data_IF_290379519752
#
_entry.id   IF_290379519752
#
_cell.length_a   1.000
_cell.length_b   1.000
_cell.length_c   1.000
_cell.angle_alpha   90.00
_cell.angle_beta   90.00
_cell.angle_gamma   90.00
#
_symmetry.space_group_name_H-M   'P 1'
#
loop_
_entity.id
_entity.type
_entity.pdbx_description
1 polymer ?
#
# COMPACT_ATOMS: atom_id res chain seq x y z
N UNK A 1 -22.62 1.27 20.30
CA UNK A 1 -23.89 1.29 19.16
C UNK A 1 -23.20 0.87 17.63
N UNK A 2 -23.47 -0.40 17.25
CA UNK A 2 -22.85 -1.20 17.00
C UNK A 2 -22.35 -1.27 14.79
N UNK A 3 -21.84 -1.02 14.48
CA UNK A 3 -21.75 -0.89 12.80
C UNK A 3 -22.07 -2.35 12.73
N UNK A 4 -23.05 -2.83 12.18
CA UNK A 4 -23.62 -3.97 11.39
C UNK A 4 -23.75 -3.61 10.29
N UNK A 5 -23.12 -3.85 9.32
CA UNK A 5 -23.27 -3.49 7.66
C UNK A 5 -23.03 -4.86 6.99
N UNK A 6 -23.99 -5.44 6.48
CA UNK A 6 -23.77 -5.76 5.52
C UNK A 6 -23.36 -7.11 5.41
N UNK A 7 -23.71 -8.35 5.17
CA UNK A 7 -22.90 -9.68 4.70
C UNK A 7 -22.14 -9.57 3.77
N UNK A 8 -21.14 -10.10 3.30
CA UNK A 8 -20.26 -10.86 2.65
C UNK A 8 -18.90 -11.10 2.99
N UNK A 9 -18.20 -12.30 3.71
CA UNK A 9 -16.94 -11.97 4.44
C UNK A 9 -15.75 -11.25 3.78
N UNK A 10 -15.66 -10.18 4.72
CA UNK A 10 -15.06 -9.13 4.89
C UNK A 10 -13.77 -9.43 4.71
N UNK A 11 -12.90 -9.65 3.37
CA UNK A 11 -11.71 -9.19 3.08
C UNK A 11 -11.30 -7.92 3.80
N UNK A 12 -10.11 -7.53 4.44
CA UNK A 12 -9.49 -6.42 4.72
C UNK A 12 -8.83 -6.16 3.49
N UNK A 13 -9.11 -4.57 3.27
CA UNK A 13 -9.05 -3.99 1.65
C UNK A 13 -8.58 -2.47 1.98
N UNK A 14 -7.81 -2.06 1.77
CA UNK A 14 -6.83 -1.34 1.54
C UNK A 14 -5.97 -0.52 0.32
N UNK A 15 -6.10 0.60 -0.05
CA UNK A 15 -4.80 1.02 -1.20
C UNK A 15 -3.93 1.42 -0.12
N UNK A 16 -2.69 1.46 -0.72
CA UNK A 16 -1.08 2.27 -0.67
C UNK A 16 -0.83 3.67 -1.46
N UNK A 17 -1.43 4.72 -1.09
CA UNK A 17 -0.97 6.10 -1.85
C UNK A 17 0.54 6.72 -1.51
N UNK A 18 0.51 7.70 -2.16
CA UNK A 18 1.94 8.47 -1.87
C UNK A 18 1.36 9.79 -1.38
N UNK A 19 2.37 10.67 -1.38
CA UNK A 19 2.38 12.18 -1.35
C UNK A 19 2.61 12.58 -2.91
N UNK A 20 3.56 11.62 -3.31
CA UNK A 20 4.89 12.24 -4.45
C UNK A 20 5.09 10.68 -4.84
N UNK A 21 5.38 10.83 -6.24
CA UNK A 21 6.16 9.92 -7.26
C UNK A 21 7.44 9.43 -6.51
N UNK A 22 7.61 8.40 -6.16
CA UNK A 22 9.06 7.47 -6.07
C UNK A 22 9.19 8.02 -4.56
N UNK A 23 8.15 7.87 -3.76
CA UNK A 23 7.70 7.83 -2.50
C UNK A 23 8.33 6.78 -1.79
N UNK A 24 8.42 5.58 -3.13
CA UNK A 24 8.74 3.74 -2.09
C UNK A 24 7.51 3.18 -2.30
N UNK A 25 6.41 3.62 -2.89
CA UNK A 25 4.75 2.31 -2.90
C UNK A 25 5.13 1.26 -2.97
N UNK A 26 5.93 1.32 -4.46
CA UNK A 26 6.21 -0.70 -4.84
C UNK A 26 6.84 -1.40 -4.14
N UNK A 27 8.06 -0.80 -3.34
CA UNK A 27 8.91 -1.44 -2.22
C UNK A 27 8.20 -1.84 -0.77
N UNK A 28 7.68 -0.99 -0.90
CA UNK A 28 6.22 -1.11 0.25
C UNK A 28 5.35 -2.26 -0.27
N UNK A 29 4.79 -1.88 -1.14
CA UNK A 29 3.73 -3.08 -0.91
C UNK A 29 4.07 -4.24 -1.87
N UNK A 30 5.07 -4.23 -2.36
CA UNK A 30 5.26 -5.85 -2.67
C UNK A 30 6.22 -6.63 -0.86
N UNK A 31 6.76 -5.37 -0.17
CA UNK A 31 7.05 -6.16 1.19
C UNK A 31 5.67 -6.55 1.94
N UNK A 32 5.12 -6.32 1.31
CA UNK A 32 3.61 -6.32 2.12
C UNK A 32 3.20 -7.64 1.86
N UNK A 33 2.85 -7.64 0.57
CA UNK A 33 2.21 -8.73 -0.32
C UNK A 33 2.90 -9.91 0.30
N UNK A 34 4.38 -9.93 0.00
CA UNK A 34 5.01 -10.78 0.37
C UNK A 34 4.89 -11.10 2.21
N UNK A 35 5.48 -10.54 3.16
CA UNK A 35 5.09 -10.50 4.69
C UNK A 35 3.50 -11.48 4.85
N UNK A 36 2.36 -10.92 3.87
CA UNK A 36 0.98 -11.49 4.48
C UNK A 36 0.83 -12.68 4.29
N UNK A 37 1.90 -13.10 2.61
CA UNK A 37 1.91 -14.00 2.17
C UNK A 37 2.60 -15.39 3.29
N UNK A 38 3.51 -14.86 3.57
CA UNK A 38 4.44 -15.46 4.15
C UNK A 38 3.40 -16.21 5.75
N UNK A 39 2.60 -15.21 6.35
CA UNK A 39 1.72 -15.41 7.64
C UNK A 39 0.62 -16.47 6.90
N UNK A 40 0.68 -16.98 5.87
CA UNK A 40 -0.39 -17.74 5.05
C UNK A 40 -1.81 -17.22 4.79
N UNK A 41 -1.87 -15.60 4.36
CA UNK A 41 -2.78 -15.45 3.94
C UNK A 41 -2.66 -15.24 2.64
N UNK A 42 -4.29 -15.22 1.91
CA UNK A 42 -4.55 -15.46 0.69
C UNK A 42 -4.17 -13.82 0.22
N UNK A 43 -3.27 -13.18 -0.29
CA UNK A 43 -3.90 -11.50 -0.50
C UNK A 43 -3.83 -11.57 -1.95
N UNK A 44 -4.45 -10.75 -2.52
CA UNK A 44 -5.12 -10.17 -3.76
C UNK A 44 -4.64 -9.08 -4.15
N UNK A 45 -3.08 -8.51 -5.11
CA UNK A 45 -3.02 -7.65 -5.92
C UNK A 45 -3.81 -7.12 -6.96
N UNK A 46 -4.07 -5.66 -6.26
CA UNK A 46 -4.11 -4.90 -7.60
C UNK A 46 -3.22 -3.58 -7.44
N UNK A 47 -2.95 -2.73 -9.05
CA UNK A 47 -2.87 -1.89 -9.44
C UNK A 47 -3.35 -0.25 -9.80
N UNK A 48 -3.51 0.61 -9.30
CA UNK A 48 -4.38 1.75 -10.25
C UNK A 48 -3.38 2.11 -11.52
N UNK A 49 -4.32 2.21 -12.17
CA UNK A 49 -3.73 2.47 -14.17
C UNK A 49 -3.25 1.48 -14.62
N UNK A 50 -3.12 1.38 -15.61
CA UNK A 50 -2.71 0.68 -17.33
C UNK A 50 -0.72 0.39 -16.52
N UNK A 51 -0.63 -0.08 -15.81
CA UNK A 51 0.85 -0.73 -15.32
C UNK A 51 1.32 -1.87 -15.41
N UNK A 52 1.83 -2.29 -16.38
CA UNK A 52 2.60 -3.79 -16.15
C UNK A 52 3.72 -4.33 -15.48
N UNK A 53 4.66 -3.32 -15.01
CA UNK A 53 5.64 -3.19 -14.19
C UNK A 53 5.39 -3.93 -12.79
N UNK A 54 4.60 -2.84 -11.94
CA UNK A 54 4.11 -3.01 -10.82
C UNK A 54 4.10 -4.22 -11.01
N UNK A 55 2.63 -5.05 -11.39
CA UNK A 55 1.97 -5.85 -11.60
C UNK A 55 2.88 -7.53 -11.54
N UNK A 56 3.95 -7.03 -12.45
CA UNK A 56 5.13 -8.36 -12.07
C UNK A 56 5.39 -8.84 -10.62
N UNK A 57 5.98 -7.51 -10.05
CA UNK A 57 6.49 -7.63 -8.66
C UNK A 57 5.53 -8.05 -7.88
N UNK A 58 3.87 -7.86 -7.72
CA UNK A 58 3.01 -7.87 -6.75
C UNK A 58 2.45 -9.28 -6.89
N UNK A 59 2.82 -9.72 -8.53
CA UNK A 59 2.48 -11.74 -8.70
C UNK A 59 3.64 -12.54 -7.90
N UNK A 60 4.89 -12.12 -8.71
CA UNK A 60 6.31 -12.60 -7.83
C UNK A 60 5.81 -12.62 -6.31
N UNK A 61 5.28 -11.60 -5.59
CA UNK A 61 5.39 -10.92 -3.92
C UNK A 61 4.12 -11.78 -3.54
N UNK A 62 2.79 -11.59 -4.26
CA UNK A 62 1.76 -12.58 -3.55
C UNK A 62 1.76 -13.66 -3.81
N UNK A 63 2.31 -14.74 -5.33
CA UNK A 63 2.00 -15.44 -5.73
C UNK A 63 0.71 -15.53 -6.46
N UNK A 64 0.17 -14.69 -7.02
CA UNK A 64 -1.52 -14.02 -7.40
C UNK A 64 -1.19 -12.78 -8.39
N UNK A 65 -2.02 -13.17 -9.72
CA UNK A 65 -2.14 -12.25 -10.29
C UNK A 65 -2.78 -10.85 -10.07
N UNK A 66 -1.93 -9.93 -10.46
CA UNK A 66 -2.31 -8.81 -9.91
C UNK A 66 -3.02 -8.25 -10.99
N UNK A 67 -4.05 -7.05 -11.10
CA UNK A 67 -5.17 -6.82 -11.54
C UNK A 67 -5.34 -5.07 -11.83
N UNK A 68 -5.52 -4.52 -12.85
CA UNK A 68 -5.30 -3.05 -13.07
C UNK A 68 -6.64 -2.67 -12.81
N UNK A 69 -6.84 -1.38 -12.02
CA UNK A 69 -8.19 -0.93 -11.75
C UNK A 69 -8.05 0.53 -12.35
N UNK A 70 -8.50 0.97 -13.63
CA UNK A 70 -8.62 2.11 -14.37
C UNK A 70 -10.06 2.59 -14.55
N UNK A 71 -10.53 4.13 -13.97
CA UNK A 71 -11.54 4.50 -14.53
C UNK A 71 -11.51 5.30 -15.73
N UNK A 72 -10.31 5.69 -16.34
CA UNK A 72 -9.83 6.37 -17.38
C UNK A 72 -10.47 5.37 -19.11
N UNK A 73 -9.76 3.93 -18.65
CA UNK A 73 -10.52 2.67 -19.59
C UNK A 73 -11.09 2.30 -19.59
N UNK A 74 -12.00 2.10 -18.63
CA UNK A 74 -12.93 1.08 -18.08
C UNK A 74 -13.92 2.09 -17.41
N UNK A 75 -15.36 1.76 -17.09
CA UNK A 75 -15.80 2.25 -16.49
C UNK A 75 -16.03 2.25 -14.79
N UNK A 76 -16.83 2.69 -14.19
CA UNK A 76 -17.00 2.51 -12.33
C UNK A 76 -17.46 1.08 -12.38
N UNK A 77 -18.44 0.62 -13.09
CA UNK A 77 -19.23 -0.34 -12.68
C UNK A 77 -18.37 -1.56 -13.01
N UNK A 78 -17.32 -1.31 -13.94
CA UNK A 78 -16.27 -3.03 -14.48
C UNK A 78 -15.39 -2.75 -13.49
N UNK A 79 -14.88 -1.66 -13.15
CA UNK A 79 -13.58 -1.65 -11.71
C UNK A 79 -14.62 -2.70 -10.48
N UNK A 80 -15.47 -2.07 -10.10
CA UNK A 80 -16.02 -2.41 -8.82
C UNK A 80 -15.95 -4.10 -9.09
N UNK A 81 -16.37 -4.56 -10.16
CA UNK A 81 -16.85 -5.85 -10.56
C UNK A 81 -15.44 -6.64 -10.77
N UNK A 82 -14.37 -6.42 -11.12
CA UNK A 82 -13.12 -6.91 -11.29
C UNK A 82 -12.67 -6.83 -9.79
N UNK A 83 -12.36 -6.05 -8.91
CA UNK A 83 -12.22 -5.87 -7.84
C UNK A 83 -12.95 -6.51 -7.03
N UNK A 84 -14.20 -6.71 -6.92
CA UNK A 84 -14.89 -7.82 -6.13
C UNK A 84 -14.58 -9.52 -6.50
N UNK A 85 -14.94 -9.47 -7.89
CA UNK A 85 -14.39 -11.19 -8.37
C UNK A 85 -12.97 -11.78 -8.31
N UNK A 86 -12.19 -10.82 -8.29
CA UNK A 86 -10.74 -11.50 -7.81
C UNK A 86 -10.45 -11.19 -6.68
N UNK A 87 -11.10 -10.43 -5.89
CA UNK A 87 -11.09 -10.82 -4.10
C UNK A 87 -12.11 -11.10 -3.49
N UNK A 88 -12.59 -12.33 -4.41
CA UNK A 88 -13.85 -13.30 -3.73
C UNK A 88 -13.45 -13.95 -3.05
N UNK A 89 -12.04 -14.51 -2.92
CA UNK A 89 -11.12 -15.85 -2.10
C UNK A 89 -10.35 -15.07 -1.55
N UNK A 90 -9.68 -13.82 -1.17
CA UNK A 90 -9.09 -13.54 -0.40
C UNK A 90 -9.32 -13.26 1.05
N UNK A 91 -7.87 -12.97 1.41
CA UNK A 91 -8.67 -12.62 3.24
C UNK A 91 -7.97 -11.19 3.35
N UNK A 92 -6.90 -10.38 2.38
CA UNK A 92 -6.97 -9.20 1.99
C UNK A 92 -6.52 -8.68 0.82
N UNK A 93 -7.40 -7.56 0.54
CA UNK A 93 -7.08 -7.03 -1.27
C UNK A 93 -5.90 -5.55 -0.84
N UNK A 94 -5.07 -5.70 -1.28
CA UNK A 94 -3.75 -4.56 -1.63
C UNK A 94 -3.83 -4.03 -2.97
N UNK A 95 -4.39 -2.27 -3.06
CA UNK A 95 -4.26 -1.53 -3.80
C UNK A 95 -2.91 -1.04 -3.98
N UNK A 96 -2.24 -1.08 -5.12
CA UNK A 96 -0.99 -0.01 -5.03
C UNK A 96 -1.32 1.17 -6.02
N UNK A 97 -1.73 2.23 -6.14
CA UNK A 97 -1.55 3.39 -6.06
C UNK A 97 -0.57 4.16 -7.24
N UNK A 98 -0.88 4.74 -8.28
CA UNK A 98 -0.62 5.35 -9.21
C UNK A 98 0.28 6.96 -8.90
N UNK A 99 1.31 7.42 -9.50
CA UNK A 99 1.99 8.85 -8.74
C UNK A 99 1.89 9.20 -7.60
N UNK A 100 1.57 10.37 -7.07
CA UNK A 100 0.87 11.17 -5.67
C UNK A 100 -0.60 10.95 -5.55
N UNK A 101 -1.36 10.31 -4.23
CA UNK A 101 -2.80 10.22 -4.17
C UNK A 101 -3.66 10.73 -4.58
N UNK A 102 -3.80 12.12 -5.43
CA UNK A 102 -4.63 13.12 -6.19
C UNK A 102 -3.75 13.19 -7.17
N UNK A 103 -3.25 12.55 -7.73
CA UNK A 103 -2.95 13.12 -9.26
C UNK A 103 -3.17 12.17 -9.97
N UNK A 104 -4.08 12.50 -10.43
CA UNK A 104 -4.79 12.22 -12.50
C UNK A 104 -4.48 13.02 -13.48
N UNK A 105 -5.79 12.58 -14.68
CA UNK A 105 -5.52 12.96 -15.62
C UNK A 105 -6.23 14.55 -15.88
N UNK A 106 -7.47 14.79 -14.80
CA UNK A 106 -7.71 16.10 -14.78
C UNK A 106 -8.05 15.72 -13.37
N UNK A 107 -6.95 17.00 -12.69
CA UNK A 107 -7.19 17.14 -11.05
C UNK A 107 -7.14 15.42 -10.37
N UNK A 108 -8.06 15.10 -9.57
CA UNK A 108 -8.18 13.89 -9.20
C UNK A 108 -9.43 12.59 -10.07
N UNK A 109 -9.44 12.63 -11.10
CA UNK A 109 -10.25 12.23 -12.19
C UNK A 109 -8.86 11.18 -12.23
N UNK A 110 -9.30 9.80 -12.27
CA UNK A 110 -8.12 8.59 -12.71
C UNK A 110 -7.07 8.41 -11.63
N UNK A 111 -6.98 9.49 -10.73
CA UNK A 111 -6.00 9.12 -9.61
C UNK A 111 -6.66 8.22 -8.81
N UNK A 112 -5.59 7.34 -7.84
CA UNK A 112 -5.36 6.34 -6.72
C UNK A 112 -6.62 7.01 -5.58
N UNK A 113 -6.83 8.08 -5.63
CA UNK A 113 -7.83 8.63 -4.45
C UNK A 113 -9.23 8.49 -4.92
N UNK A 114 -9.47 9.22 -5.74
CA UNK A 114 -10.90 8.11 -7.12
C UNK A 114 -11.13 6.91 -6.97
N UNK A 115 -9.97 5.71 -6.99
CA UNK A 115 -10.05 4.65 -6.92
C UNK A 115 -10.63 4.00 -5.81
N UNK A 116 -9.86 4.71 -4.39
CA UNK A 116 -10.06 4.60 -3.09
C UNK A 116 -11.63 5.09 -2.67
N UNK A 117 -11.90 6.12 -3.16
CA UNK A 117 -13.24 6.16 -3.02
C UNK A 117 -14.60 5.67 -3.75
N UNK A 118 -13.90 5.41 -4.80
CA UNK A 118 -15.30 4.11 -5.58
C UNK A 118 -15.33 2.90 -4.85
N UNK A 119 -14.28 2.37 -4.48
CA UNK A 119 -14.41 1.07 -3.61
C UNK A 119 -14.83 1.43 -1.97
N UNK A 120 -14.56 2.32 -1.44
CA UNK A 120 -14.87 2.89 -0.16
C UNK A 120 -13.92 2.01 0.45
N UNK A 121 -12.80 1.82 0.22
CA UNK A 121 -10.98 1.71 0.64
C UNK A 121 -10.69 2.84 1.38
N UNK A 122 -10.45 2.18 2.82
CA UNK A 122 -8.98 3.45 3.20
C UNK A 122 -7.85 3.27 2.71
N UNK A 123 -7.07 4.29 2.84
CA UNK A 123 -5.99 4.93 2.45
C UNK A 123 -4.32 4.43 3.10
N UNK A 124 -3.62 3.95 3.16
CA UNK A 124 -2.18 3.64 3.64
C UNK A 124 -1.47 5.03 3.09
N UNK A 125 -0.81 6.14 3.91
CA UNK A 125 -0.45 6.85 2.67
C UNK A 125 1.15 6.53 3.12
N UNK A 126 2.20 6.02 2.37
CA UNK A 126 3.60 6.28 2.15
C UNK A 126 4.06 7.62 1.70
N UNK A 127 5.19 8.10 3.12
CA UNK A 127 5.73 8.62 3.32
C UNK A 127 7.11 8.95 2.92
N UNK A 128 8.07 9.35 1.90
CA UNK A 128 8.85 9.88 1.81
C UNK A 128 9.72 10.32 3.08
N UNK A 129 10.33 10.08 4.23
CA UNK A 129 11.02 10.48 4.77
C UNK A 129 12.34 11.05 4.93
N UNK A 130 13.26 11.16 4.11
CA UNK A 130 14.41 11.50 3.34
C UNK A 130 14.42 12.81 3.24
N UNK A 131 15.51 13.58 4.24
CA UNK A 131 15.38 15.09 4.58
C UNK A 131 14.52 15.89 5.44
N UNK A 132 13.75 15.05 5.86
CA UNK A 132 12.61 15.56 6.62
C UNK A 132 12.03 14.71 8.09
N UNK A 133 12.05 15.85 8.76
CA UNK A 133 11.36 15.52 10.35
C UNK A 133 10.04 15.48 10.77
N UNK A 134 9.81 16.52 11.83
CA UNK A 134 8.67 17.14 12.29
C UNK A 134 8.21 17.89 11.25
N UNK A 135 8.67 18.57 10.21
CA UNK A 135 7.70 19.49 9.49
C UNK A 135 6.53 18.20 8.31
N UNK A 136 6.65 16.95 8.57
CA UNK A 136 5.99 16.26 8.08
C UNK A 136 4.41 16.50 8.05
N UNK A 137 4.19 16.81 9.67
CA UNK A 137 3.17 17.09 10.21
C UNK A 137 1.87 18.10 9.27
N UNK A 138 2.22 18.84 8.95
CA UNK A 138 1.52 19.78 7.43
C UNK A 138 1.13 18.95 6.47
N UNK A 139 2.21 18.18 5.88
CA UNK A 139 1.99 17.73 4.68
C UNK A 139 1.02 16.67 4.97
N UNK A 140 1.22 15.20 6.36
CA UNK A 140 0.15 14.71 6.70
C UNK A 140 -1.55 14.76 6.96
N UNK A 141 -1.24 16.66 7.68
CA UNK A 141 -2.63 17.01 8.19
C UNK A 141 -3.26 17.21 6.55
N UNK A 142 -2.48 17.67 5.81
CA UNK A 142 -3.26 18.11 4.48
C UNK A 142 -4.06 17.07 4.06
N UNK A 143 -3.36 16.08 3.80
CA UNK A 143 -3.47 14.84 3.12
C UNK A 143 -4.90 14.35 3.89
N UNK A 144 -4.51 13.96 5.18
CA UNK A 144 -6.10 13.88 5.87
C UNK A 144 -7.20 14.54 5.69
N UNK A 145 -6.88 15.64 5.33
CA UNK A 145 -8.36 16.95 5.44
C UNK A 145 -8.88 17.25 4.53
N UNK A 146 -7.94 17.41 2.86
CA UNK A 146 -8.02 17.91 2.04
C UNK A 146 -9.10 17.39 1.13
N UNK A 147 -9.77 15.98 1.34
CA UNK A 147 -10.98 15.14 0.94
C UNK A 147 -11.57 14.69 2.05
N UNK A 148 -12.58 15.37 2.93
CA UNK A 148 -13.73 14.39 3.59
C UNK A 148 -13.98 13.31 3.31
N UNK A 149 -14.05 12.87 2.22
CA UNK A 149 -14.97 11.69 1.39
C UNK A 149 -13.69 9.90 1.30
N UNK A 150 -12.53 10.68 1.55
CA UNK A 150 -11.67 9.86 1.36
C UNK A 150 -11.06 9.83 3.23
N UNK A 151 -10.77 8.21 3.50
CA UNK A 151 -10.49 8.26 4.84
C UNK A 151 -8.95 7.45 4.58
N UNK A 152 -8.18 7.96 5.43
CA UNK A 152 -6.51 8.13 5.53
C UNK A 152 -6.68 7.32 6.91
N UNK A 153 -6.20 5.68 6.70
CA UNK A 153 -6.01 4.71 7.96
C UNK A 153 -5.08 5.36 8.50
N UNK A 154 -3.61 5.50 8.01
CA UNK A 154 -2.46 5.93 9.08
C UNK A 154 -1.56 5.63 7.59
N UNK A 155 -0.14 6.40 8.52
CA UNK A 155 1.06 6.69 7.63
C UNK A 155 1.84 6.02 7.75
N UNK A 156 2.83 5.34 6.89
CA UNK A 156 3.96 4.44 7.01
C UNK A 156 5.55 5.19 6.33
N UNK A 157 5.95 5.32 6.80
CA UNK A 157 7.39 6.18 6.23
C UNK A 157 8.42 5.48 5.50
N UNK A 158 8.86 5.93 4.53
CA UNK A 158 9.82 5.11 3.84
C UNK A 158 11.15 6.50 3.83
N UNK A 159 12.52 5.39 3.93
CA UNK A 159 14.00 6.27 4.03
C UNK A 159 14.09 6.66 5.15
N UNK A 160 13.33 6.43 6.29
CA UNK A 160 13.86 6.62 7.68
C UNK A 160 15.69 6.15 7.93
N UNK A 161 16.12 7.31 8.88
CA UNK A 161 17.71 7.42 8.88
C UNK A 161 18.09 6.65 10.41
N UNK A 162 17.02 6.41 10.93
CA UNK A 162 17.05 5.96 12.09
C UNK A 162 16.63 6.04 13.33
N UNK A 163 16.00 5.55 14.78
CA UNK A 163 15.06 5.16 15.30
C UNK A 163 14.62 6.19 16.01
N UNK A 164 15.95 7.40 16.02
CA UNK A 164 15.81 8.84 16.53
C UNK A 164 14.72 9.16 15.62
N UNK A 165 15.01 9.39 14.31
CA UNK A 165 14.61 9.96 13.39
C UNK A 165 13.14 10.13 13.24
N UNK A 166 12.71 8.71 13.21
CA UNK A 166 11.22 8.02 13.72
C UNK A 166 9.99 8.47 14.43
N UNK A 167 11.13 8.72 15.99
CA UNK A 167 10.34 9.20 16.69
C UNK A 167 10.14 10.60 16.76
N UNK A 168 10.01 11.49 15.76
CA UNK A 168 10.21 13.04 15.33
C UNK A 168 8.76 12.71 14.36
N UNK A 169 8.78 11.40 13.39
CA UNK A 169 8.03 11.43 11.97
C UNK A 169 6.45 10.66 12.90
N UNK A 170 6.69 9.79 13.83
CA UNK A 170 5.84 9.35 15.20
C UNK A 170 5.06 10.37 15.60
N UNK A 171 5.80 11.21 16.65
CA UNK A 171 5.28 12.52 16.89
C UNK A 171 4.62 13.60 16.00
N UNK A 172 5.03 13.94 14.85
CA UNK A 172 4.43 14.36 13.52
C UNK A 172 2.99 13.62 13.49
N UNK A 173 2.46 12.44 13.02
CA UNK A 173 1.51 11.54 13.17
C UNK A 173 0.32 11.84 13.82
N UNK A 174 0.81 11.71 15.24
CA UNK A 174 0.12 12.05 16.75
C UNK A 174 -0.12 13.47 16.33
N UNK A 175 0.22 14.10 16.17
CA UNK A 175 -0.19 16.04 15.93
C UNK A 175 -0.68 15.52 14.73
N UNK A 176 -0.99 15.55 13.90
CA UNK A 176 -2.03 15.28 12.98
C UNK A 176 -3.25 14.84 13.01
N UNK A 177 -3.33 13.95 14.27
CA UNK A 177 -4.35 12.71 14.46
C UNK A 177 -4.61 11.41 13.39
N UNK A 178 -3.41 11.11 12.77
CA UNK A 178 -2.88 9.68 11.93
C UNK A 178 -2.43 8.65 12.31
N UNK A 179 -2.70 7.63 12.71
CA UNK A 179 -2.09 6.46 13.27
C UNK A 179 -0.84 6.49 12.32
N UNK A 180 0.15 6.71 13.01
CA UNK A 180 1.65 5.73 12.51
C UNK A 180 1.74 4.51 12.42
N UNK A 181 1.62 3.97 11.25
CA UNK A 181 1.48 2.29 10.73
C UNK A 181 3.15 1.33 11.35
N UNK A 182 4.45 2.29 11.10
CA UNK A 182 5.26 2.26 10.83
C UNK A 182 6.45 2.84 10.06
N UNK A 183 7.69 2.18 9.31
CA UNK A 183 8.26 2.68 8.69
C UNK A 183 9.57 1.46 7.89
N UNK A 184 9.95 1.89 7.22
CA UNK A 184 11.41 1.80 6.52
C UNK A 184 12.65 2.04 6.48
N UNK A 185 13.40 1.27 6.91
CA UNK A 185 14.43 2.17 6.86
C UNK A 185 15.39 2.15 5.40
N UNK A 186 15.95 3.72 5.37
CA UNK A 186 17.08 3.82 4.42
C UNK A 186 17.79 2.51 4.44
N UNK A 187 17.64 2.27 3.08
CA UNK A 187 18.54 0.66 2.34
C UNK A 187 18.71 0.72 1.08
N UNK A 188 19.97 0.85 0.86
CA UNK A 188 20.43 0.64 -0.72
C UNK A 188 20.56 -0.23 -1.69
N UNK A 189 19.84 -1.34 -0.85
CA UNK A 189 19.60 -2.63 -1.43
C UNK A 189 18.24 -3.07 -1.89
N UNK A 190 17.11 -1.94 -1.30
CA UNK A 190 16.03 -1.72 -1.15
C UNK A 190 15.33 -0.93 -2.80
N UNK A 191 16.34 0.04 -3.54
CA UNK A 191 15.97 -0.10 -4.52
C UNK A 191 15.97 -0.67 -5.47
N UNK A 192 14.64 -0.54 -6.23
CA UNK A 192 14.37 -0.84 -7.18
C UNK A 192 15.48 -0.63 -9.09
N UNK A 193 16.01 -1.72 -8.78
CA UNK A 193 16.84 -1.19 -10.20
C UNK A 193 15.94 -0.51 -11.52
N UNK A 194 16.76 0.30 -12.20
CA UNK A 194 15.43 0.87 -13.12
C UNK A 194 14.63 -0.21 -14.14
N UNK A 195 13.41 0.55 -14.42
CA UNK A 195 12.27 -0.55 -14.86
C UNK A 195 13.09 -0.96 -16.26
N UNK A 196 14.11 -1.35 -16.35
CA UNK A 196 14.65 -2.42 -17.23
C UNK A 196 14.93 -3.92 -16.89
N UNK A 197 13.48 -4.21 -16.50
CA UNK A 197 13.12 -5.73 -15.95
C UNK A 197 13.44 -6.48 -17.38
N UNK A 198 14.93 -6.66 -17.40
CA UNK A 198 15.03 -8.04 -18.27
C UNK A 198 14.16 -9.38 -18.18
N UNK A 199 13.72 -10.14 -18.85
CA UNK A 199 13.09 -11.20 -18.36
C UNK A 199 13.89 -12.31 -18.52
N UNK A 200 15.29 -11.76 -17.82
CA UNK A 200 16.61 -13.17 -17.41
C UNK A 200 16.10 -13.78 -16.01
N UNK A 201 16.71 -15.10 -15.57
CA UNK A 201 16.79 -15.38 -14.61
C UNK A 201 17.56 -14.95 -13.41
N UNK A 202 18.22 -14.31 -14.22
CA UNK A 202 19.37 -13.52 -13.08
C UNK A 202 18.33 -12.45 -12.64
N UNK A 203 17.27 -11.47 -13.50
CA UNK A 203 16.91 -10.74 -12.89
C UNK A 203 15.52 -11.19 -12.39
N UNK A 204 14.72 -12.11 -12.50
CA UNK A 204 13.99 -12.66 -11.31
C UNK A 204 14.79 -13.25 -10.37
N UNK A 205 16.11 -14.08 -10.35
CA UNK A 205 16.32 -13.92 -8.85
C UNK A 205 16.94 -12.72 -7.57
N UNK A 206 17.52 -11.65 -8.14
CA UNK A 206 17.70 -10.49 -8.15
C UNK A 206 16.14 -9.32 -7.37
N UNK A 207 14.81 -10.08 -7.92
CA UNK A 207 13.95 -9.18 -7.83
C UNK A 207 13.31 -10.48 -6.57
N UNK A 208 13.73 -11.50 -6.92
CA UNK A 208 12.96 -12.13 -5.53
C UNK A 208 13.95 -11.50 -3.54
N UNK A 209 15.13 -11.27 -4.20
CA UNK A 209 15.65 -11.12 -3.11
C UNK A 209 15.34 -9.68 -2.53
N UNK A 210 15.09 -8.82 -3.12
CA UNK A 210 14.72 -7.39 -3.60
C UNK A 210 13.09 -7.86 -2.61
N UNK A 211 12.71 -8.42 -3.05
CA UNK A 211 10.59 -8.69 -2.32
C UNK A 211 11.45 -9.35 -0.99
N UNK A 212 12.12 -10.27 -0.97
CA UNK A 212 12.48 -10.70 0.42
C UNK A 212 13.11 -9.93 1.54
N UNK A 213 13.73 -8.89 0.67
CA UNK A 213 14.55 -8.08 2.15
C UNK A 213 13.53 -6.60 2.49
N UNK A 214 12.44 -6.96 1.53
CA UNK A 214 11.21 -5.65 1.56
C UNK A 214 10.17 -6.31 2.79
N UNK A 215 9.64 -7.95 2.59
CA UNK A 215 9.00 -8.18 3.74
C UNK A 215 10.14 -8.41 4.70
N UNK A 216 11.11 -8.59 5.14
CA UNK A 216 11.65 -8.52 5.87
C UNK A 216 11.27 -6.90 7.15
N UNK A 217 12.27 -6.35 6.29
CA UNK A 217 11.63 -4.67 6.60
C UNK A 217 9.94 -4.23 7.36
N UNK A 218 9.19 -4.86 6.61
CA UNK A 218 7.89 -4.88 6.51
C UNK A 218 7.48 -5.84 7.82
N UNK A 219 8.19 -6.65 8.21
CA UNK A 219 7.73 -7.85 9.41
C UNK A 219 8.28 -6.77 10.72
N UNK A 220 9.77 -6.46 10.55
CA UNK A 220 10.58 -5.99 11.71
C UNK A 220 9.76 -4.34 12.35
N UNK A 221 9.59 -3.38 11.12
CA UNK A 221 8.77 -2.36 11.43
C UNK A 221 7.50 -2.05 11.27
N UNK A 222 6.62 -2.79 10.67
CA UNK A 222 5.37 -2.09 10.43
C UNK A 222 4.45 -3.22 10.82
N UNK A 223 4.64 -4.61 10.34
CA UNK A 223 3.72 -5.29 11.39
C UNK A 223 4.20 -6.21 12.62
N UNK A 224 4.61 -5.66 13.68
CA UNK A 224 4.91 -6.05 14.81
C UNK A 224 4.41 -6.54 15.86
N UNK A 225 2.68 -6.27 15.40
CA UNK A 225 1.75 -6.70 15.98
C UNK A 225 0.97 -8.23 15.65
N UNK A 226 0.54 -9.09 15.69
CA UNK A 226 -0.80 -9.38 15.44
C UNK A 226 -2.73 -9.02 15.01
N UNK A 227 -2.35 -7.69 16.28
CA UNK A 227 -3.27 -6.74 16.07
C UNK A 227 -2.88 -5.72 15.18
N UNK A 228 -1.76 -5.49 14.49
CA UNK A 228 -2.04 -4.30 13.17
C UNK A 228 -2.77 -4.58 12.57
N UNK A 229 -3.48 -3.12 12.08
CA UNK A 229 -4.87 -2.69 11.63
C UNK A 229 -4.50 -3.12 9.98
N UNK A 230 -3.15 -3.78 9.61
CA UNK A 230 -2.97 -4.41 8.23
C UNK A 230 -2.89 -5.84 8.16
N UNK A 231 -2.76 -6.10 9.63
CA UNK A 231 -3.19 -8.06 9.40
C UNK A 231 -4.82 -7.80 9.83
N UNK A 232 -5.35 -8.87 9.05
CA UNK A 232 -6.82 -9.51 9.61
C UNK A 232 -6.69 -10.20 10.38
N UNK A 233 -8.04 -10.26 10.97
CA UNK A 233 -7.99 -11.46 12.61
C UNK A 233 -7.91 -12.69 12.04
N UNK A 234 -7.31 -13.17 12.96
CA UNK A 234 -7.27 -14.71 12.61
C UNK A 234 -7.91 -15.42 12.51
N UNK A 235 -8.58 -15.82 11.29
CA UNK A 235 -9.98 -17.27 11.25
C UNK A 235 -8.83 -17.83 12.71
N UNK A 236 -9.55 -18.08 13.80
CA UNK A 236 -9.81 -18.85 14.85
C UNK A 236 -9.78 -20.43 14.11
N UNK A 237 -8.97 -21.16 14.34
CA UNK A 237 -8.60 -22.71 14.03
C UNK A 237 -10.01 -23.59 15.67
N UNK A 238 -10.65 -24.00 14.84
CA UNK A 238 -11.87 -24.70 15.46
C UNK A 238 -10.65 -26.03 15.94
#
# INVERSE_FOLDING_TARGET
>A
MGLEGSGLGASSSFLIGAATSNSGKTTFTMGLLRALRDRGLKVQPYKCGPDYIDTMFHEMASGRESVNLDTYMASEEHVREIFQRYGEDADVCIVEGVMGLFDGYDKSKGSSAEIAMLLDIPVILVVNAKSVAYSVAPLIYGFKHFNPKLKIAGVVFNMVASENHFAFLKQACEDAGVPCLGYMLRNRDLIIPGRHLGLTIEAREETEELIRLAAKEVEEHVLMNQTHPLTPPIKGGE
#
